data_IF_584499804660
#
_entry.id   IF_584499804660
#
_cell.length_a   1.000
_cell.length_b   1.000
_cell.length_c   1.000
_cell.angle_alpha   90.00
_cell.angle_beta   90.00
_cell.angle_gamma   90.00
#
_symmetry.space_group_name_H-M   'P 1'
#
loop_
_entity.id
_entity.type
_entity.pdbx_description
1 polymer ?
#
# COMPACT_ATOMS: atom_id res chain seq x y z
N UNK A 1 53.81 53.90 -8.55
CA UNK A 1 54.19 52.91 -8.22
C UNK A 1 53.58 52.01 -8.08
N UNK A 2 53.61 51.18 -9.00
CA UNK A 2 54.40 49.81 -9.44
C UNK A 2 54.25 49.13 -8.27
N UNK A 3 53.53 47.94 -8.31
CA UNK A 3 54.02 46.60 -9.24
C UNK A 3 52.86 45.73 -9.26
N UNK A 4 53.55 45.05 -10.56
CA UNK A 4 52.07 43.92 -10.94
C UNK A 4 52.99 42.37 -10.43
N UNK A 5 51.92 41.57 -9.62
CA UNK A 5 52.61 40.44 -9.52
C UNK A 5 52.40 39.30 -11.14
N UNK A 6 53.19 38.81 -11.57
CA UNK A 6 53.28 37.90 -12.65
C UNK A 6 52.23 36.98 -12.92
N UNK A 7 50.97 36.62 -13.85
CA UNK A 7 50.77 35.31 -13.63
C UNK A 7 51.26 34.68 -15.43
N UNK A 8 51.85 33.37 -14.69
CA UNK A 8 52.09 32.59 -16.17
C UNK A 8 51.67 32.36 -17.51
N UNK A 9 52.27 33.12 -18.39
CA UNK A 9 51.50 32.51 -19.65
C UNK A 9 51.60 30.89 -19.94
N UNK A 10 50.69 30.07 -19.98
CA UNK A 10 50.62 28.96 -20.67
C UNK A 10 50.13 29.08 -22.02
N UNK A 11 51.45 28.97 -23.32
CA UNK A 11 51.02 28.83 -24.39
C UNK A 11 50.43 27.13 -24.76
N UNK A 12 49.20 27.17 -24.77
CA UNK A 12 48.77 25.60 -25.58
C UNK A 12 48.04 25.72 -26.89
N UNK A 13 48.44 24.98 -28.25
CA UNK A 13 48.41 24.81 -29.44
C UNK A 13 47.37 24.22 -29.77
N UNK A 14 45.75 24.63 -30.24
CA UNK A 14 44.84 23.82 -30.65
C UNK A 14 45.09 23.38 -31.90
N UNK A 15 44.78 21.79 -31.75
CA UNK A 15 44.99 21.17 -33.15
C UNK A 15 43.33 20.44 -32.85
N UNK A 16 42.65 20.67 -34.14
CA UNK A 16 41.80 20.68 -34.82
C UNK A 16 41.64 19.02 -34.66
N UNK A 17 40.48 18.57 -34.06
CA UNK A 17 40.37 16.85 -34.27
C UNK A 17 38.40 17.05 -34.94
N UNK A 18 38.56 15.83 -35.69
CA UNK A 18 37.10 15.47 -36.32
C UNK A 18 35.65 15.60 -35.58
N UNK A 19 35.27 16.54 -36.12
CA UNK A 19 33.68 15.80 -35.12
C UNK A 19 32.46 15.01 -36.28
N UNK A 20 32.79 13.30 -35.11
CA UNK A 20 32.10 12.29 -36.21
C UNK A 20 30.55 12.45 -35.25
N UNK A 21 29.95 12.13 -36.53
CA UNK A 21 28.29 12.41 -35.97
C UNK A 21 27.91 10.84 -35.55
N UNK A 22 27.39 10.16 -34.27
CA UNK A 22 27.22 9.63 -33.91
C UNK A 22 25.77 9.58 -33.46
N UNK A 23 24.82 8.81 -34.89
CA UNK A 23 23.32 9.33 -34.69
C UNK A 23 23.34 8.30 -33.66
N UNK A 24 22.70 7.99 -32.28
CA UNK A 24 21.98 7.58 -31.36
C UNK A 24 20.89 6.72 -32.21
N UNK A 25 20.74 4.94 -32.29
CA UNK A 25 19.58 4.90 -32.39
C UNK A 25 19.05 4.40 -30.78
N UNK A 26 18.04 5.61 -31.07
CA UNK A 26 17.09 5.41 -29.32
C UNK A 26 16.20 4.26 -29.86
N UNK A 27 16.42 2.81 -29.45
CA UNK A 27 15.33 2.24 -29.43
C UNK A 27 14.08 2.29 -29.22
N UNK A 28 12.76 2.23 -30.24
CA UNK A 28 11.85 2.82 -29.86
C UNK A 28 11.24 2.20 -28.28
N UNK A 29 11.38 2.16 -27.73
CA UNK A 29 10.64 1.81 -26.45
C UNK A 29 9.43 1.72 -26.65
N UNK A 30 8.52 0.60 -27.12
CA UNK A 30 6.92 0.74 -27.11
C UNK A 30 6.33 1.17 -26.30
N UNK A 31 5.33 2.19 -26.69
CA UNK A 31 4.15 2.77 -25.21
C UNK A 31 4.03 1.81 -24.22
N UNK A 32 4.45 1.33 -23.59
CA UNK A 32 3.72 0.82 -22.25
C UNK A 32 2.70 1.49 -22.05
N UNK A 33 1.92 0.93 -22.13
CA UNK A 33 0.18 1.07 -22.39
C UNK A 33 0.09 0.94 -20.58
N UNK A 34 -0.05 2.37 -20.18
CA UNK A 34 -0.01 3.04 -19.17
C UNK A 34 -0.56 1.94 -18.42
N UNK A 35 0.03 1.19 -17.38
CA UNK A 35 -0.80 0.41 -16.68
C UNK A 35 -1.18 1.07 -15.51
N UNK A 36 -2.83 0.67 -15.80
CA UNK A 36 -3.86 2.02 -15.09
C UNK A 36 -3.43 1.86 -13.67
N UNK A 37 -2.94 3.52 -13.04
CA UNK A 37 -2.38 3.97 -12.49
C UNK A 37 -3.36 2.97 -11.02
N UNK A 38 -2.32 2.17 -10.47
CA UNK A 38 -2.12 1.58 -9.09
C UNK A 38 -3.69 2.15 -7.78
N UNK A 39 -4.83 1.91 -8.61
CA UNK A 39 -6.03 2.54 -7.87
C UNK A 39 -6.39 1.74 -6.51
N UNK A 40 -5.42 2.07 -5.66
CA UNK A 40 -5.86 1.80 -3.79
C UNK A 40 -5.22 1.22 -2.85
N UNK A 41 -4.52 0.52 -3.63
CA UNK A 41 -4.59 -1.84 -3.50
C UNK A 41 -3.64 -1.54 -1.97
N UNK A 42 -2.46 -1.02 -1.55
CA UNK A 42 -1.70 -0.79 -0.69
C UNK A 42 -2.44 -1.12 0.34
N UNK A 43 -3.01 0.48 1.04
CA UNK A 43 -3.70 1.07 1.85
C UNK A 43 -5.07 0.36 2.52
N UNK A 44 -5.72 -0.19 1.20
CA UNK A 44 -6.98 -0.92 1.53
C UNK A 44 -7.02 -2.50 2.00
N UNK A 45 -5.61 -2.66 1.54
CA UNK A 45 -5.57 -3.79 2.06
C UNK A 45 -4.61 -4.39 3.60
N UNK A 46 -4.57 -3.29 4.01
CA UNK A 46 -3.81 -3.06 5.20
C UNK A 46 -4.42 -2.76 6.51
N UNK A 47 -5.50 -2.46 5.94
CA UNK A 47 -6.82 -2.06 7.51
C UNK A 47 -6.46 -3.11 8.31
N UNK A 48 -6.05 -2.87 9.34
CA UNK A 48 -6.36 -3.76 10.54
C UNK A 48 -7.30 -3.61 11.38
N UNK A 49 -7.27 -4.10 12.73
CA UNK A 49 -8.82 -3.79 13.48
C UNK A 49 -8.34 -2.06 13.32
N UNK A 50 -9.91 -1.55 13.93
CA UNK A 50 -9.97 -0.14 14.51
C UNK A 50 -9.36 0.35 15.30
N UNK A 51 -8.05 1.12 15.49
CA UNK A 51 -7.27 1.13 16.61
C UNK A 51 -8.22 2.75 17.32
N UNK A 52 -8.78 2.47 18.54
CA UNK A 52 -9.64 3.66 19.39
C UNK A 52 -8.60 4.79 19.72
N UNK A 53 -8.71 5.23 19.34
CA UNK A 53 -7.41 6.24 20.36
C UNK A 53 -8.14 6.83 21.54
N UNK A 54 -7.82 6.55 22.86
CA UNK A 54 -8.58 6.89 24.04
C UNK A 54 -8.62 8.73 24.37
N UNK A 55 -10.04 8.88 24.99
CA UNK A 55 -9.72 10.45 25.29
C UNK A 55 -8.93 10.65 26.93
N UNK A 56 -8.25 11.50 26.93
CA UNK A 56 -7.15 11.44 28.41
C UNK A 56 -7.70 12.58 29.07
N UNK A 57 -8.72 13.58 28.69
CA UNK A 57 -9.21 14.88 29.38
C UNK A 57 -9.64 14.19 30.78
N UNK A 58 -10.64 12.85 30.94
CA UNK A 58 -10.84 12.80 32.25
C UNK A 58 -9.88 12.46 32.89
N UNK A 59 -8.49 12.24 32.67
CA UNK A 59 -7.59 11.75 33.83
C UNK A 59 -6.80 12.67 33.95
N UNK A 60 -6.74 13.62 32.90
CA UNK A 60 -5.22 15.14 32.84
C UNK A 60 -6.46 16.85 33.60
N UNK A 61 -7.61 16.68 33.20
CA UNK A 61 -8.27 17.54 33.72
C UNK A 61 -8.87 17.36 35.29
N UNK A 62 -7.77 17.28 36.06
CA UNK A 62 -8.15 17.36 36.94
C UNK A 62 -7.34 18.11 38.39
N UNK A 63 -7.93 18.75 39.77
CA UNK A 63 -7.14 19.40 40.45
C UNK A 63 -6.49 18.47 41.32
N UNK A 64 -4.77 18.74 40.33
CA UNK A 64 -3.62 17.57 41.22
C UNK A 64 -3.50 18.35 42.73
N UNK A 65 -4.03 19.34 42.87
CA UNK A 65 -3.59 20.57 44.41
C UNK A 65 -4.03 19.95 45.35
N UNK A 66 -5.35 19.25 45.19
CA UNK A 66 -6.08 18.27 46.02
C UNK A 66 -6.21 17.35 46.40
N UNK A 67 -5.29 16.43 45.64
CA UNK A 67 -4.95 15.45 45.52
C UNK A 67 -3.61 14.81 46.69
N UNK A 68 -3.95 13.74 47.01
CA UNK A 68 -2.63 13.24 47.99
C UNK A 68 -1.90 12.55 46.91
N UNK A 69 -0.51 12.49 47.94
CA UNK A 69 0.52 11.73 46.43
C UNK A 69 0.39 10.23 45.73
N UNK A 70 -0.65 9.51 46.43
CA UNK A 70 -1.03 8.08 46.41
C UNK A 70 -1.90 8.04 45.31
N UNK A 71 -3.32 9.23 45.33
CA UNK A 71 -4.02 9.15 44.13
C UNK A 71 -3.26 10.16 42.97
N UNK A 72 -2.27 11.06 43.25
CA UNK A 72 -1.25 11.46 42.11
C UNK A 72 -0.82 10.33 40.91
N UNK A 73 -0.28 9.54 41.89
CA UNK A 73 0.96 8.20 41.44
C UNK A 73 -0.32 7.32 40.62
N UNK A 74 -1.31 6.86 41.16
CA UNK A 74 -2.45 6.17 40.70
C UNK A 74 -2.79 6.49 39.08
N UNK A 75 -3.24 7.98 39.38
CA UNK A 75 -3.94 9.05 38.02
C UNK A 75 -2.57 8.89 37.16
N UNK A 76 -1.33 8.96 37.58
CA UNK A 76 0.26 8.64 36.05
C UNK A 76 -0.16 7.17 36.12
N UNK A 77 -0.21 6.31 36.65
CA UNK A 77 -0.31 4.83 36.62
C UNK A 77 -1.75 4.50 34.92
N UNK A 78 -2.52 5.31 35.85
CA UNK A 78 -3.79 5.34 34.59
C UNK A 78 -3.90 5.64 33.09
N UNK A 79 -2.87 7.08 33.25
CA UNK A 79 -2.45 7.46 31.73
C UNK A 79 -1.22 6.26 31.21
N UNK A 80 -0.25 6.16 31.87
CA UNK A 80 0.48 5.45 31.25
C UNK A 80 0.03 3.99 30.59
N UNK A 81 -0.97 3.44 31.32
CA UNK A 81 -2.19 2.21 30.89
C UNK A 81 -2.57 2.58 29.75
N UNK A 82 -3.79 3.99 30.17
CA UNK A 82 -4.21 3.76 28.85
C UNK A 82 -3.65 4.29 27.29
N UNK A 83 -2.36 5.12 27.71
CA UNK A 83 -1.58 5.39 26.58
C UNK A 83 -0.80 4.32 25.75
N UNK A 84 -0.48 3.26 26.45
CA UNK A 84 0.84 2.89 25.98
C UNK A 84 0.04 1.93 24.92
N UNK A 85 0.93 1.72 23.51
CA UNK A 85 0.49 1.21 22.36
C UNK A 85 -0.28 2.03 21.27
N UNK A 86 -0.75 3.07 21.99
CA UNK A 86 -1.63 4.26 21.36
C UNK A 86 -0.54 5.33 20.60
N UNK A 87 -0.22 5.64 22.09
CA UNK A 87 0.50 7.36 21.94
C UNK A 87 2.17 7.17 21.86
N UNK A 88 2.57 7.81 21.43
CA UNK A 88 4.70 7.43 21.47
C UNK A 88 4.97 7.75 22.00
N UNK A 89 4.69 9.19 22.70
CA UNK A 89 5.70 9.79 23.56
C UNK A 89 5.10 9.85 24.74
N UNK A 90 3.86 9.99 25.01
CA UNK A 90 3.54 10.09 26.45
C UNK A 90 3.53 8.87 27.25
N UNK A 91 3.49 7.81 26.91
CA UNK A 91 3.49 6.31 27.94
C UNK A 91 5.42 6.61 28.24
N UNK A 92 6.24 6.88 27.76
CA UNK A 92 7.45 7.51 28.22
C UNK A 92 7.80 8.41 29.09
N UNK A 93 7.36 9.12 28.75
CA UNK A 93 7.06 10.43 29.80
C UNK A 93 6.13 10.48 31.42
N UNK A 94 5.39 9.65 31.34
CA UNK A 94 4.53 8.99 32.18
C UNK A 94 5.68 8.24 33.13
N UNK A 95 5.57 7.05 32.54
CA UNK A 95 6.94 6.11 33.22
C UNK A 95 8.13 6.99 34.22
N UNK A 96 9.23 7.97 33.04
CA UNK A 96 9.86 8.55 34.03
C UNK A 96 9.53 9.70 35.00
N UNK A 97 8.30 9.92 35.22
CA UNK A 97 7.26 11.05 36.36
C UNK A 97 7.39 9.38 37.73
N UNK A 98 6.77 8.42 37.03
CA UNK A 98 6.73 7.26 37.59
C UNK A 98 8.16 6.98 38.54
N UNK A 99 9.01 6.88 37.85
CA UNK A 99 10.63 6.54 37.96
C UNK A 99 11.18 7.56 38.92
N UNK A 100 10.73 9.01 39.19
CA UNK A 100 11.00 9.62 40.23
C UNK A 100 12.94 10.31 39.84
N UNK A 101 13.10 10.26 38.44
CA UNK A 101 14.44 10.50 38.29
C UNK A 101 15.21 12.23 38.58
N UNK A 102 14.28 12.63 38.23
CA UNK A 102 14.54 14.45 38.77
C UNK A 102 14.54 14.96 40.08
N UNK A 103 13.13 14.86 40.54
CA UNK A 103 13.15 15.80 42.17
C UNK A 103 12.50 14.79 43.31
N UNK A 104 12.50 13.47 42.75
CA UNK A 104 11.92 12.39 43.62
C UNK A 104 10.12 12.19 42.84
N UNK A 105 9.89 10.80 43.39
CA UNK A 105 8.44 10.16 42.40
C UNK A 105 7.07 11.13 42.93
N UNK A 106 7.01 11.74 44.05
CA UNK A 106 6.11 12.28 44.20
C UNK A 106 6.08 13.71 43.80
N UNK A 107 6.78 14.42 43.42
CA UNK A 107 7.11 15.32 42.80
C UNK A 107 7.09 15.67 41.41
N UNK A 108 7.75 14.42 40.63
CA UNK A 108 7.79 14.18 39.43
C UNK A 108 6.51 14.09 38.68
N UNK A 109 5.56 13.39 39.43
CA UNK A 109 4.73 13.01 38.75
C UNK A 109 3.26 13.78 39.22
N UNK A 110 3.56 14.90 40.34
CA UNK A 110 2.58 16.13 40.34
C UNK A 110 3.16 17.27 39.52
N UNK A 111 4.33 16.86 38.70
CA UNK A 111 4.51 17.73 37.94
C UNK A 111 4.86 17.49 36.50
N UNK A 112 4.31 16.00 36.61
CA UNK A 112 4.05 15.17 34.91
C UNK A 112 2.33 15.59 34.89
N UNK A 113 1.59 15.54 36.01
CA UNK A 113 0.06 15.88 35.44
C UNK A 113 0.00 17.55 35.52
N UNK A 114 0.45 18.48 36.37
CA UNK A 114 0.46 19.68 36.03
C UNK A 114 0.72 20.50 34.86
N UNK A 115 1.86 19.81 34.25
CA UNK A 115 2.41 20.85 32.87
C UNK A 115 3.32 19.93 31.73
N UNK A 116 3.29 18.36 32.26
CA UNK A 116 3.53 17.36 30.83
C UNK A 116 3.38 16.99 29.92
N UNK A 117 2.02 16.28 31.04
CA UNK A 117 0.98 15.23 30.28
C UNK A 117 0.09 16.14 29.17
N UNK A 118 -0.20 16.99 29.37
CA UNK A 118 -1.70 17.37 28.59
C UNK A 118 -1.09 17.97 27.06
N UNK A 119 0.55 18.90 27.03
CA UNK A 119 1.09 18.85 26.27
C UNK A 119 1.66 17.60 25.25
N UNK A 120 2.09 16.94 25.62
CA UNK A 120 2.91 15.64 25.30
C UNK A 120 2.09 14.72 24.54
N UNK A 121 0.49 14.76 25.33
CA UNK A 121 -0.27 13.65 24.03
C UNK A 121 -1.09 14.52 23.58
N UNK A 122 -1.42 15.82 23.45
CA UNK A 122 -1.85 16.41 22.43
C UNK A 122 -0.78 16.75 21.12
N UNK A 123 0.58 16.79 21.73
CA UNK A 123 1.73 16.42 20.36
C UNK A 123 1.67 14.78 19.76
N UNK A 124 1.29 13.82 20.23
CA UNK A 124 0.95 12.88 19.97
C UNK A 124 -0.33 12.42 19.22
N UNK A 125 -0.68 12.75 19.73
CA UNK A 125 -2.39 12.98 19.01
C UNK A 125 -2.62 13.74 17.40
N UNK A 126 -1.49 14.95 17.41
CA UNK A 126 -1.30 15.72 16.45
C UNK A 126 -0.03 15.02 15.30
N UNK A 127 0.51 14.25 16.09
CA UNK A 127 1.59 13.94 14.74
C UNK A 127 0.58 12.16 14.30
N UNK A 128 -0.27 11.76 15.22
CA UNK A 128 -0.90 10.67 14.62
C UNK A 128 -2.32 10.84 13.64
N UNK A 129 -3.26 12.10 13.76
CA UNK A 129 -3.43 13.12 12.76
C UNK A 129 -2.86 13.37 11.40
N UNK A 130 -1.50 13.47 11.75
CA UNK A 130 -0.73 13.79 10.15
C UNK A 130 -0.45 12.97 9.43
N UNK A 131 -0.32 11.89 10.21
CA UNK A 131 0.43 10.41 9.36
C UNK A 131 -1.07 9.76 8.49
N UNK A 132 -2.23 10.24 9.21
CA UNK A 132 -3.03 9.66 8.08
C UNK A 132 -3.43 10.35 6.66
N UNK A 133 -2.52 11.27 6.55
CA UNK A 133 -2.53 11.71 4.68
C UNK A 133 -1.83 10.88 4.27
N UNK A 134 -0.82 9.67 4.85
CA UNK A 134 0.12 9.04 3.86
C UNK A 134 -1.27 8.36 2.95
N UNK A 135 -0.81 8.32 1.35
CA UNK A 135 -2.07 8.13 0.56
C UNK A 135 -3.44 8.16 0.82
N UNK A 136 -3.73 9.61 1.26
CA UNK A 136 -4.58 9.99 1.66
C UNK A 136 -5.43 10.25 0.01
N UNK A 137 -6.55 9.96 -0.40
CA UNK A 137 -7.36 10.52 -0.92
C UNK A 137 -8.07 12.18 -0.96
N UNK A 138 -8.63 12.30 -2.05
CA UNK A 138 -9.01 13.96 -2.10
C UNK A 138 -10.13 14.52 -0.35
N UNK A 139 -11.13 13.99 -0.06
CA UNK A 139 -11.85 14.20 1.16
C UNK A 139 -10.90 13.64 2.00
N UNK A 140 -10.10 12.43 1.84
CA UNK A 140 -9.47 12.19 4.04
C UNK A 140 -8.79 13.90 3.67
N UNK A 141 -7.43 14.09 2.51
CA UNK A 141 -6.74 15.32 2.78
C UNK A 141 -7.42 16.37 2.97
N UNK A 142 -9.07 16.69 2.89
CA UNK A 142 -9.78 17.62 2.91
C UNK A 142 -9.71 18.10 4.68
N UNK A 143 -10.45 16.59 5.34
CA UNK A 143 -10.66 16.04 6.53
C UNK A 143 -9.40 16.53 7.26
N UNK A 144 -8.39 15.71 7.27
CA UNK A 144 -7.42 15.97 7.74
C UNK A 144 -6.86 17.60 8.10
N UNK A 145 -6.56 18.60 6.88
CA UNK A 145 -6.27 19.59 6.99
C UNK A 145 -7.17 20.33 7.67
N UNK A 146 -8.73 20.46 7.65
CA UNK A 146 -10.02 20.86 8.49
C UNK A 146 -9.72 20.80 10.15
N UNK A 147 -9.26 19.60 10.36
CA UNK A 147 -8.94 19.02 12.38
C UNK A 147 -7.21 19.75 12.40
N UNK A 148 -6.49 19.63 11.63
CA UNK A 148 -5.02 20.26 12.00
C UNK A 148 -5.59 21.57 11.71
N UNK A 149 -5.83 22.78 11.48
CA UNK A 149 -6.49 23.91 11.41
C UNK A 149 -7.00 24.01 12.57
N UNK A 150 -8.15 23.39 12.99
CA UNK A 150 -8.69 23.54 14.01
C UNK A 150 -7.81 23.57 15.44
N UNK A 151 -6.95 22.32 15.34
CA UNK A 151 -6.16 21.94 16.79
C UNK A 151 -6.35 21.69 17.71
N UNK A 152 -7.74 21.90 17.98
CA UNK A 152 -8.31 21.28 19.29
C UNK A 152 -7.83 19.89 19.61
N UNK A 153 -7.61 19.38 20.49
CA UNK A 153 -7.80 18.05 20.92
C UNK A 153 -9.01 17.04 20.72
N UNK A 154 -10.17 17.79 20.84
CA UNK A 154 -11.32 17.40 20.60
C UNK A 154 -11.62 16.90 19.20
N UNK A 155 -11.29 18.02 18.04
CA UNK A 155 -11.40 17.96 16.59
C UNK A 155 -10.39 16.82 16.20
N UNK A 156 -9.09 16.57 17.03
CA UNK A 156 -8.46 15.43 16.35
C UNK A 156 -9.21 14.45 16.75
N UNK A 157 -9.39 13.97 17.84
CA UNK A 157 -9.73 13.01 18.35
C UNK A 157 -10.88 12.62 17.35
N UNK A 158 -12.06 13.23 17.48
CA UNK A 158 -12.90 12.70 16.57
C UNK A 158 -12.79 12.54 15.21
N UNK A 159 -11.69 12.96 14.66
CA UNK A 159 -11.33 12.55 13.52
C UNK A 159 -10.60 11.66 13.04
N UNK A 160 -9.79 11.33 14.02
CA UNK A 160 -8.76 9.80 14.31
C UNK A 160 -9.98 8.71 14.55
N UNK A 161 -11.08 9.26 15.28
CA UNK A 161 -12.02 7.94 15.85
C UNK A 161 -12.89 7.63 14.52
N UNK A 162 -13.18 8.70 14.07
CA UNK A 162 -14.55 8.36 12.96
C UNK A 162 -13.99 9.55 11.53
N UNK A 163 -14.07 10.37 11.49
CA UNK A 163 -13.94 11.23 10.83
C UNK A 163 -13.22 10.87 9.71
N UNK A 164 -11.73 10.41 9.96
CA UNK A 164 -11.07 9.64 8.86
C UNK A 164 -11.46 8.68 8.09
N UNK A 165 -12.38 7.62 8.82
CA UNK A 165 -13.04 6.34 8.10
C UNK A 165 -14.01 6.70 7.21
N UNK A 166 -15.16 7.88 7.39
CA UNK A 166 -15.88 8.78 7.03
C UNK A 166 -14.97 9.21 5.68
N UNK A 167 -14.21 9.35 5.62
CA UNK A 167 -13.78 10.69 4.70
C UNK A 167 -13.32 9.43 3.55
N UNK A 168 -12.51 8.41 3.97
CA UNK A 168 -11.63 7.26 3.48
C UNK A 168 -12.70 6.44 2.52
N UNK A 169 -14.15 6.49 3.27
CA UNK A 169 -14.83 5.89 2.57
C UNK A 169 -15.92 6.87 1.14
N UNK A 170 -15.74 7.68 1.46
CA UNK A 170 -15.76 8.98 0.09
C UNK A 170 -14.68 8.62 -0.75
N UNK A 171 -13.70 8.87 -0.65
CA UNK A 171 -12.37 8.60 -1.29
C UNK A 171 -12.29 7.16 -2.06
N UNK A 172 -12.51 6.09 -1.39
CA UNK A 172 -13.05 4.66 -1.79
C UNK A 172 -14.31 4.61 -2.68
N UNK A 173 -15.64 5.15 -2.29
CA UNK A 173 -16.35 5.36 -3.32
C UNK A 173 -15.95 6.23 -4.63
N UNK A 174 -15.51 6.85 -4.94
CA UNK A 174 -15.06 7.41 -5.87
C UNK A 174 -14.14 6.85 -7.15
N UNK A 175 -12.77 6.08 -6.11
CA UNK A 175 -12.29 4.96 -6.80
C UNK A 175 -13.15 4.25 -7.68
N UNK A 176 -13.93 3.56 -7.09
CA UNK A 176 -15.36 2.21 -7.30
C UNK A 176 -15.80 2.96 -8.33
N UNK A 177 -16.44 4.04 -8.43
CA UNK A 177 -17.03 4.53 -9.63
C UNK A 177 -16.70 4.88 -10.49
N UNK A 178 -15.21 5.59 -10.55
CA UNK A 178 -14.27 5.73 -11.68
C UNK A 178 -14.07 3.96 -12.56
N UNK A 179 -13.62 3.52 -11.45
CA UNK A 179 -13.86 2.13 -12.24
C UNK A 179 -14.83 1.50 -12.96
N UNK A 180 -15.74 1.48 -12.54
CA UNK A 180 -17.55 1.25 -12.79
C UNK A 180 -17.37 2.18 -14.18
N UNK A 181 -16.77 3.29 -14.67
CA UNK A 181 -16.62 3.70 -15.59
C UNK A 181 -16.10 3.39 -16.67
N UNK A 182 -14.89 3.31 -16.50
CA UNK A 182 -14.06 3.17 -17.38
C UNK A 182 -13.79 1.70 -17.72
N UNK A 183 -13.83 0.77 -17.04
CA UNK A 183 -14.12 -0.55 -16.82
C UNK A 183 -14.62 -1.56 -17.44
N UNK A 184 -14.58 -2.29 -17.76
CA UNK A 184 -15.17 -3.61 -18.74
C UNK A 184 -16.57 -4.03 -18.14
N UNK A 185 -16.97 -5.09 -18.48
CA UNK A 185 -18.93 -5.31 -18.21
C UNK A 185 -18.24 -6.12 -16.74
N UNK A 186 -17.21 -7.02 -16.62
CA UNK A 186 -17.12 -7.39 -15.52
C UNK A 186 -16.73 -6.78 -14.34
N UNK A 187 -16.05 -5.81 -14.28
CA UNK A 187 -15.01 -4.90 -13.62
C UNK A 187 -16.66 -3.81 -13.41
N UNK A 188 -17.63 -3.79 -14.03
CA UNK A 188 -18.77 -2.84 -14.03
C UNK A 188 -19.74 -2.86 -12.59
N UNK A 189 -20.09 -4.55 -13.72
CA UNK A 189 -21.21 -5.85 -12.33
C UNK A 189 -20.24 -5.60 -10.95
N UNK A 190 -19.20 -5.70 -10.62
CA UNK A 190 -18.27 -5.99 -9.48
C UNK A 190 -17.92 -4.67 -8.93
N UNK A 191 -17.87 -3.45 -9.78
CA UNK A 191 -18.14 -2.20 -9.28
C UNK A 191 -19.42 -1.84 -8.24
N UNK A 192 -20.61 -2.21 -9.16
CA UNK A 192 -21.91 -1.79 -8.79
C UNK A 192 -22.35 -2.37 -7.54
N UNK A 193 -22.02 -3.63 -7.26
CA UNK A 193 -21.37 -4.48 -5.83
C UNK A 193 -21.17 -4.18 -5.00
N UNK A 194 -19.90 -3.10 -5.15
CA UNK A 194 -19.44 -3.07 -4.19
C UNK A 194 -19.85 -1.52 -3.78
N UNK A 195 -20.39 -0.83 -4.58
CA UNK A 195 -21.06 0.65 -4.67
C UNK A 195 -22.67 0.31 -3.72
N UNK A 196 -23.02 -0.61 -3.62
CA UNK A 196 -24.29 -1.07 -3.22
C UNK A 196 -23.82 -1.25 -1.74
N UNK A 197 -22.85 -2.11 -1.41
CA UNK A 197 -22.15 -2.43 -0.12
C UNK A 197 -22.13 -1.43 1.04
N UNK A 198 -21.03 -2.38 1.78
CA UNK A 198 -20.59 -1.38 2.78
C UNK A 198 -19.28 -0.82 2.41
N UNK A 199 -18.53 -0.42 3.57
CA UNK A 199 -17.21 0.81 3.89
C UNK A 199 -16.25 -0.98 3.46
N UNK A 200 -16.66 -2.18 4.13
CA UNK A 200 -15.76 -3.29 3.87
C UNK A 200 -15.79 -3.80 2.08
N UNK A 201 -16.81 -3.77 1.66
CA UNK A 201 -17.44 -4.26 0.15
C UNK A 201 -16.34 -3.42 -0.61
N UNK A 202 -16.15 -1.81 -0.77
CA UNK A 202 -15.47 -1.25 -1.16
C UNK A 202 -14.19 -1.15 -1.06
N UNK A 203 -13.48 -1.67 0.25
CA UNK A 203 -12.29 -1.73 0.32
C UNK A 203 -12.07 -3.27 -0.27
N UNK A 204 -12.66 -4.42 -0.21
CA UNK A 204 -12.63 -5.66 -0.89
C UNK A 204 -12.32 -5.59 -2.62
N UNK A 205 -13.35 -4.56 -2.62
CA UNK A 205 -12.76 -4.20 -4.21
C UNK A 205 -11.64 -3.79 -4.77
N UNK A 206 -11.61 -2.72 -3.99
CA UNK A 206 -10.45 -1.88 -4.53
C UNK A 206 -8.99 -2.83 -3.95
N UNK A 207 -9.26 -3.79 -2.88
CA UNK A 207 -7.98 -4.78 -2.62
C UNK A 207 -7.53 -5.66 -3.43
N UNK A 208 -8.71 -6.74 -3.97
CA UNK A 208 -8.60 -7.52 -5.25
C UNK A 208 -10.01 -7.61 -5.98
N UNK A 209 -11.09 -7.15 -5.93
CA UNK A 209 -12.34 -7.29 -6.27
C UNK A 209 -12.14 -7.13 -8.11
N UNK A 210 -11.19 -5.76 -8.22
CA UNK A 210 -10.75 -4.98 -9.37
C UNK A 210 -9.85 -6.07 -10.21
N UNK A 211 -8.76 -6.28 -10.08
CA UNK A 211 -8.64 -7.29 -10.61
C UNK A 211 -8.43 -8.42 -11.23
N UNK A 212 -9.11 -9.13 -10.71
CA UNK A 212 -10.36 -10.55 -10.54
C UNK A 212 -11.45 -10.63 -11.68
N UNK A 213 -11.94 -9.10 -11.27
CA UNK A 213 -13.14 -8.47 -12.42
C UNK A 213 -12.05 -8.12 -14.02
N UNK A 214 -11.38 -7.52 -13.87
CA UNK A 214 -10.30 -6.65 -15.18
C UNK A 214 -9.85 -8.06 -15.49
N UNK A 215 -9.32 -9.24 -15.10
CA UNK A 215 -8.69 -10.95 -15.94
C UNK A 215 -10.13 -10.75 -16.54
N UNK A 216 -11.23 -11.09 -15.82
CA UNK A 216 -12.09 -11.53 -16.71
C UNK A 216 -12.63 -11.07 -17.97
N UNK A 217 -12.83 -9.39 -18.09
CA UNK A 217 -12.98 -8.79 -18.59
C UNK A 217 -11.98 -8.88 -20.21
N UNK A 218 -10.79 -9.36 -20.02
CA UNK A 218 -9.58 -9.86 -20.82
C UNK A 218 -9.82 -11.03 -21.42
N UNK A 219 -10.24 -11.81 -20.93
CA UNK A 219 -10.41 -13.27 -21.18
C UNK A 219 -11.54 -13.06 -22.29
N UNK A 220 -12.87 -12.31 -21.72
CA UNK A 220 -13.83 -12.54 -22.79
C UNK A 220 -13.75 -11.58 -24.18
N UNK A 221 -12.29 -10.93 -24.25
CA UNK A 221 -12.32 -10.04 -24.99
C UNK A 221 -11.34 -10.54 -26.59
N UNK A 222 -11.06 -12.03 -25.98
CA UNK A 222 -9.95 -12.48 -27.07
C UNK A 222 -11.08 -13.82 -28.23
N UNK A 223 -11.35 -13.26 -29.13
CA UNK A 223 -12.30 -13.79 -30.06
C UNK A 223 -11.65 -14.95 -30.35
N UNK A 224 -13.22 -15.98 -30.19
CA UNK A 224 -13.02 -17.40 -30.59
C UNK A 224 -12.35 -17.01 -31.95
N UNK A 225 -10.90 -18.02 -32.23
CA UNK A 225 -10.87 -18.16 -33.83
C UNK A 225 -11.67 -18.25 -34.51
N UNK A 226 -12.14 -16.95 -35.54
CA UNK A 226 -12.82 -16.72 -36.89
C UNK A 226 -12.42 -18.31 -37.42
N UNK A 227 -13.68 -19.30 -38.06
CA UNK A 227 -13.24 -20.59 -38.65
C UNK A 227 -12.88 -19.76 -40.02
N UNK A 228 -11.67 -19.99 -40.15
CA UNK A 228 -10.91 -19.91 -41.46
C UNK A 228 -11.66 -20.37 -43.21
N UNK A 229 -11.76 -19.77 -43.48
CA UNK A 229 -12.92 -19.84 -45.01
C UNK A 229 -12.54 -21.36 -45.52
N UNK A 230 -12.59 -22.52 -45.50
CA UNK A 230 -12.42 -23.60 -46.15
C UNK A 230 -11.74 -23.08 -47.56
N UNK A 231 -10.55 -23.27 -47.92
CA UNK A 231 -10.12 -23.60 -49.44
C UNK A 231 -10.67 -23.94 -50.23
N UNK A 232 -11.37 -24.02 -51.23
CA UNK A 232 -11.92 -24.55 -52.17
C UNK A 232 -11.30 -25.50 -52.99
N UNK A 233 -11.29 -27.22 -53.07
CA UNK A 233 -9.89 -27.50 -53.71
C UNK A 233 -10.15 -27.40 -55.64
N UNK A 234 -9.09 -26.99 -55.94
CA UNK A 234 -8.96 -27.39 -57.40
C UNK A 234 -8.92 -28.49 -58.03
N UNK A 235 -9.51 -28.35 -59.04
CA UNK A 235 -9.71 -30.05 -59.40
C UNK A 235 -8.12 -30.26 -60.26
N UNK A 236 -8.22 -31.95 -60.02
CA UNK A 236 -7.10 -32.63 -60.27
C UNK A 236 -6.44 -32.52 -61.85
N UNK A 237 -5.05 -32.36 -62.10
CA UNK A 237 -4.79 -32.54 -63.16
C UNK A 237 -4.10 -33.88 -63.06
N UNK A 238 -4.56 -34.96 -64.26
CA UNK A 238 -3.98 -36.31 -64.56
C UNK A 238 -2.30 -36.83 -65.10
N UNK A 239 -1.79 -37.87 -64.64
CA UNK A 239 -0.85 -38.07 -64.84
C UNK A 239 -0.46 -39.95 -64.87
N UNK A 240 -0.35 -40.48 -65.89
CA UNK A 240 -0.46 -41.87 -65.62
C UNK A 240 0.86 -42.25 -67.05
N UNK A 241 1.60 -43.47 -66.43
CA UNK A 241 2.54 -44.19 -65.82
C UNK A 241 3.72 -44.48 -66.21
N UNK A 242 4.82 -44.86 -65.75
CA UNK A 242 5.50 -45.75 -66.16
C UNK A 242 6.88 -46.04 -64.92
N UNK A 243 6.69 -47.28 -64.33
CA UNK A 243 7.99 -48.29 -64.21
C UNK A 243 8.07 -48.40 -62.52
N UNK A 244 8.56 -49.87 -62.47
CA UNK A 244 8.88 -49.92 -60.69
C UNK A 244 10.52 -50.26 -60.93
N UNK A 245 10.74 -49.93 -59.09
CA UNK A 245 11.93 -50.46 -59.01
C UNK A 245 11.83 -50.34 -57.31
N UNK A 246 12.09 -51.24 -56.34
CA UNK A 246 12.84 -50.92 -54.79
C UNK A 246 13.92 -52.34 -55.18
N UNK A 247 14.76 -52.31 -54.19
CA UNK A 247 15.00 -51.76 -52.91
C UNK A 247 16.47 -50.81 -52.38
N UNK A 248 16.51 -50.35 -50.94
CA UNK A 248 17.90 -50.78 -50.21
C UNK A 248 18.22 -49.88 -48.99
N UNK A 249 17.56 -50.81 -48.12
CA UNK A 249 18.33 -50.30 -46.92
C UNK A 249 19.52 -49.30 -46.64
N UNK A 250 19.16 -48.85 -44.96
CA UNK A 250 20.56 -48.23 -44.28
C UNK A 250 19.67 -47.41 -42.89
N UNK A 251 20.07 -48.49 -42.01
CA UNK A 251 20.39 -48.36 -40.57
C UNK A 251 20.65 -47.20 -40.19
N UNK A 252 20.09 -46.54 -38.76
CA UNK A 252 19.89 -47.71 -37.65
C UNK A 252 19.47 -46.62 -36.64
N UNK A 253 18.58 -47.13 -35.81
CA UNK A 253 18.23 -46.65 -34.37
C UNK A 253 18.80 -45.86 -33.29
N UNK A 254 18.02 -44.93 -32.11
CA UNK A 254 17.36 -45.73 -31.07
C UNK A 254 16.68 -44.31 -30.49
N UNK A 255 15.19 -44.53 -30.19
CA UNK A 255 14.34 -44.92 -28.66
C UNK A 255 14.32 -43.66 -28.01
N UNK A 256 13.80 -42.51 -27.50
CA UNK A 256 13.08 -43.30 -26.11
C UNK A 256 11.62 -42.57 -25.68
N UNK A 257 10.40 -43.23 -25.89
CA UNK A 257 9.25 -42.67 -25.34
C UNK A 257 9.86 -42.46 -23.59
N UNK A 258 8.65 -41.30 -23.28
CA UNK A 258 8.13 -40.52 -21.97
C UNK A 258 7.32 -39.81 -22.04
N UNK A 259 5.78 -40.85 -22.08
CA UNK A 259 4.93 -40.03 -21.26
C UNK A 259 4.87 -40.03 -20.02
N UNK A 260 4.72 -39.27 -19.10
CA UNK A 260 4.72 -38.83 -17.80
C UNK A 260 3.87 -38.04 -17.15
N UNK A 261 2.52 -38.71 -17.27
CA UNK A 261 1.70 -38.41 -16.19
C UNK A 261 2.30 -38.07 -14.44
N UNK A 262 2.23 -36.51 -14.05
CA UNK A 262 2.58 -36.59 -12.64
C UNK A 262 0.77 -35.73 -11.95
N UNK A 263 0.10 -36.12 -11.18
CA UNK A 263 -0.02 -35.70 -10.23
C UNK A 263 0.30 -34.17 -9.11
N UNK A 264 -0.72 -33.54 -9.03
CA UNK A 264 -0.60 -32.25 -8.26
C UNK A 264 -1.56 -32.49 -7.04
N UNK A 265 -1.00 -33.05 -5.92
CA UNK A 265 -1.08 -33.32 -4.95
C UNK A 265 -1.71 -31.58 -4.26
N UNK A 266 -3.09 -31.76 -3.48
CA UNK A 266 -3.80 -30.43 -2.79
C UNK A 266 -2.65 -30.14 -1.35
N UNK A 267 -2.76 -29.32 -1.16
CA UNK A 267 -2.03 -29.29 0.33
C UNK A 267 -3.03 -28.54 0.85
N UNK A 268 -3.63 -28.65 2.13
CA UNK A 268 -4.60 -28.06 3.20
C UNK A 268 -3.73 -28.23 4.21
N UNK A 269 -3.75 -26.73 4.62
CA UNK A 269 -2.73 -26.72 6.33
C UNK A 269 -3.56 -26.64 6.95
N UNK A 270 -4.01 -27.26 8.38
CA UNK A 270 -4.84 -27.53 9.15
C UNK A 270 -3.78 -27.03 10.40
N UNK A 271 -3.88 -26.16 11.00
CA UNK A 271 -2.91 -25.67 12.36
C UNK A 271 -4.36 -25.75 13.76
N UNK A 272 -3.98 -27.11 14.58
CA UNK A 272 -4.94 -27.08 15.56
C UNK A 272 -4.11 -26.74 16.71
N UNK A 273 -4.09 -25.60 17.37
CA UNK A 273 -3.60 -25.44 18.45
C UNK A 273 -4.98 -26.34 19.82
N UNK A 274 -4.42 -27.18 20.45
CA UNK A 274 -4.55 -27.83 21.48
C UNK A 274 -4.18 -27.34 22.36
N UNK A 275 -4.78 -26.36 23.76
CA UNK A 275 -4.44 -26.11 25.31
C UNK A 275 -4.36 -27.28 26.23
N UNK A 276 -3.85 -27.92 26.47
CA UNK A 276 -3.98 -28.58 28.20
C UNK A 276 -3.27 -27.92 28.78
N UNK A 277 -4.25 -27.74 29.79
CA UNK A 277 -4.32 -27.30 31.54
C UNK A 277 -4.17 -28.59 32.33
N UNK A 278 -3.43 -28.83 33.03
CA UNK A 278 -3.56 -29.25 34.50
C UNK A 278 -2.11 -29.15 34.87
N UNK A 279 -1.74 -28.93 36.39
CA UNK A 279 -2.25 -28.89 37.59
C UNK A 279 -1.72 -28.38 38.32
#
# INVERSE_FOLDING_TARGET
MVDHGEAIVMRWKVLAGAVAALAWLAPAVPAAAAEPAQIGLSQACRLGQPVSYPDLRPLLDVDVDAMTDSEVRVKVNQILAASKGVYAQLPGVAQDALDGKKDGPEQDTRNFLKSRAQPVWHTDVRILTVQTINAAGPHLKEAVNKVLDDGSIGALLGYLNDGQHTARAQDYRDLVTEAKSTGGPEVGKAATAALAGTFEDLRVFLCSGWLAAHDKDQVTVTPTPTPTPASTPTPAQTVTPGGPTLPVTGTNTMVLLIVGASLVVCGVAGVVLARRRRA
#
